data_IF_347327043953
#
_entry.id   IF_347327043953
#
_cell.length_a   1.000
_cell.length_b   1.000
_cell.length_c   1.000
_cell.angle_alpha   90.00
_cell.angle_beta   90.00
_cell.angle_gamma   90.00
#
_symmetry.space_group_name_H-M   'P 1'
#
loop_
_entity.id
_entity.type
_entity.pdbx_description
1 polymer ?
#
# COMPACT_ATOMS: atom_id res chain seq x y z
N UNK A 1 34.23 -49.50 -22.93
CA UNK A 1 33.68 -48.91 -23.77
C UNK A 1 32.46 -48.41 -23.26
N UNK A 2 33.07 -46.80 -23.00
CA UNK A 2 31.47 -45.56 -22.75
C UNK A 2 30.35 -46.34 -23.52
N UNK A 3 28.86 -45.73 -22.83
CA UNK A 3 27.62 -45.20 -23.69
C UNK A 3 26.71 -44.89 -22.59
N UNK A 4 26.94 -43.70 -21.60
CA UNK A 4 26.08 -43.24 -22.26
C UNK A 4 24.35 -43.29 -21.16
N UNK A 5 24.66 -43.05 -19.83
CA UNK A 5 23.14 -42.62 -19.42
C UNK A 5 22.79 -40.89 -19.85
N UNK A 6 21.57 -40.62 -20.71
CA UNK A 6 20.90 -39.60 -20.70
C UNK A 6 20.16 -39.17 -19.30
N UNK A 7 20.87 -38.21 -18.65
CA UNK A 7 20.13 -37.44 -17.48
C UNK A 7 19.51 -36.45 -17.87
N UNK A 8 17.77 -37.01 -18.20
CA UNK A 8 16.97 -35.84 -18.55
C UNK A 8 16.65 -34.93 -17.16
N UNK A 9 17.06 -33.72 -17.46
CA UNK A 9 17.12 -32.79 -16.50
C UNK A 9 16.05 -32.38 -16.48
N UNK A 10 15.02 -32.35 -15.60
CA UNK A 10 13.91 -32.46 -15.24
C UNK A 10 13.55 -30.24 -14.91
N UNK A 11 13.76 -29.23 -15.52
CA UNK A 11 13.74 -28.57 -14.94
C UNK A 11 11.87 -28.57 -14.54
N UNK A 12 11.99 -28.30 -12.91
CA UNK A 12 10.68 -28.08 -12.25
C UNK A 12 10.37 -26.93 -12.57
N UNK A 13 9.72 -26.00 -13.21
CA UNK A 13 9.25 -24.92 -13.47
C UNK A 13 8.07 -24.92 -11.90
N UNK A 14 8.87 -24.26 -11.28
CA UNK A 14 8.35 -24.02 -9.73
C UNK A 14 7.19 -22.87 -10.35
N UNK A 15 5.98 -23.52 -9.97
CA UNK A 15 4.82 -22.01 -10.13
C UNK A 15 5.55 -21.18 -9.12
N UNK A 16 5.49 -20.03 -9.32
CA UNK A 16 5.52 -18.74 -8.17
C UNK A 16 4.74 -19.24 -6.75
N UNK A 17 5.46 -19.07 -5.63
CA UNK A 17 4.45 -19.25 -4.64
C UNK A 17 4.17 -17.64 -4.23
N UNK A 18 2.92 -17.66 -4.40
CA UNK A 18 2.43 -16.33 -4.29
C UNK A 18 2.36 -16.32 -2.74
N UNK A 19 3.42 -15.36 -2.30
CA UNK A 19 3.45 -15.57 -0.76
C UNK A 19 1.81 -14.63 -0.17
N UNK A 20 1.92 -14.86 0.60
CA UNK A 20 0.17 -14.38 1.90
C UNK A 20 1.46 -13.33 2.43
N UNK A 21 0.24 -12.23 2.16
CA UNK A 21 1.21 -10.37 2.25
C UNK A 21 2.87 -10.44 1.49
N UNK A 22 2.08 -9.17 0.89
CA UNK A 22 3.13 -8.67 0.23
C UNK A 22 4.35 -7.82 1.15
N UNK A 23 5.59 -7.90 1.13
CA UNK A 23 6.77 -7.17 2.06
C UNK A 23 6.21 -5.99 1.87
N UNK A 24 6.85 -5.17 2.94
CA UNK A 24 6.66 -3.46 2.61
C UNK A 24 8.34 -3.08 2.01
N UNK A 25 7.44 -2.21 0.76
CA UNK A 25 8.99 -1.97 0.17
C UNK A 25 8.59 -0.60 0.22
N UNK A 26 9.85 -0.05 -0.32
CA UNK A 26 10.61 1.84 -0.59
C UNK A 26 10.65 1.68 -1.83
N UNK A 27 10.59 3.35 -1.96
CA UNK A 27 11.67 3.99 -3.02
C UNK A 27 13.11 3.80 -3.41
N UNK A 28 13.47 3.46 -1.79
CA UNK A 28 15.17 3.38 -1.38
C UNK A 28 15.57 2.16 -1.60
N UNK A 29 14.12 0.88 -1.41
CA UNK A 29 14.45 0.01 -1.71
C UNK A 29 13.12 -0.83 -2.19
N UNK A 30 12.98 -1.25 -2.96
CA UNK A 30 12.29 -1.76 -3.88
C UNK A 30 11.86 -3.68 -3.64
N UNK A 31 12.56 -4.00 -3.25
CA UNK A 31 12.27 -5.33 -2.63
C UNK A 31 12.75 -6.05 -4.15
N UNK A 32 12.98 -6.10 -5.13
CA UNK A 32 12.77 -6.68 -6.69
C UNK A 32 11.40 -6.56 -7.11
N UNK A 33 10.75 -5.45 -6.40
CA UNK A 33 9.80 -5.30 -7.36
C UNK A 33 9.75 -4.48 -8.52
N UNK A 34 8.96 -4.14 -9.54
CA UNK A 34 9.21 -3.39 -11.05
C UNK A 34 8.69 -2.30 -10.81
N UNK A 35 9.17 -1.41 -11.32
CA UNK A 35 8.21 -0.02 -11.26
C UNK A 35 7.38 -0.23 -12.47
N UNK A 36 6.19 0.26 -11.54
CA UNK A 36 4.94 0.90 -11.97
C UNK A 36 4.77 1.42 -13.14
N UNK A 37 4.17 2.18 -14.10
CA UNK A 37 4.02 3.32 -14.98
C UNK A 37 3.82 5.06 -14.21
N UNK A 38 3.72 4.48 -13.19
CA UNK A 38 3.65 5.96 -11.59
C UNK A 38 4.96 5.92 -10.88
N UNK A 39 5.90 6.63 -11.06
CA UNK A 39 6.88 7.00 -9.96
C UNK A 39 5.61 6.49 -8.51
N UNK A 40 6.13 5.51 -7.42
CA UNK A 40 5.60 5.77 -5.96
C UNK A 40 4.22 5.14 -6.06
N UNK A 41 3.54 4.55 -7.43
CA UNK A 41 1.95 4.85 -7.39
C UNK A 41 2.05 3.33 -8.76
N UNK A 42 0.97 2.69 -7.81
CA UNK A 42 0.11 1.72 -8.70
C UNK A 42 -0.88 1.03 -8.33
N UNK A 43 -1.70 0.48 -9.29
CA UNK A 43 -2.98 -0.27 -8.87
C UNK A 43 -2.91 -1.08 -8.52
N UNK A 44 -3.57 -1.80 -7.34
CA UNK A 44 -3.36 -2.97 -7.04
C UNK A 44 -3.44 -4.20 -7.65
N UNK A 45 -3.85 -4.65 -8.90
CA UNK A 45 -3.34 -5.70 -9.66
C UNK A 45 -2.12 -5.64 -10.07
N UNK A 46 -1.70 -4.33 -10.39
CA UNK A 46 -0.26 -4.12 -11.19
C UNK A 46 0.92 -4.73 -9.61
N UNK A 47 0.37 -4.11 -9.19
CA UNK A 47 1.34 -4.27 -7.77
C UNK A 47 1.69 -5.53 -7.32
N UNK A 48 0.30 -6.19 -7.18
CA UNK A 48 0.23 -7.98 -6.68
C UNK A 48 0.94 -8.55 -7.89
N UNK A 49 0.50 -8.02 -9.41
CA UNK A 49 1.61 -9.12 -10.49
C UNK A 49 3.05 -8.65 -10.36
N UNK A 50 3.44 -7.84 -10.05
CA UNK A 50 4.62 -6.73 -10.02
C UNK A 50 5.34 -7.74 -8.98
N UNK A 51 4.82 -8.10 -8.02
CA UNK A 51 5.30 -8.50 -6.19
C UNK A 51 5.06 -10.14 -6.21
N UNK A 52 4.40 -10.34 -7.24
CA UNK A 52 3.78 -12.20 -7.23
C UNK A 52 3.43 -12.46 -5.48
N UNK A 53 2.41 -11.73 -5.19
CA UNK A 53 1.60 -11.75 -3.86
C UNK A 53 0.61 -11.27 -3.96
N UNK A 54 -0.78 -11.27 -2.42
CA UNK A 54 -1.57 -11.15 -2.00
C UNK A 54 -1.68 -10.08 -0.82
N UNK A 55 -2.24 -8.98 -1.69
CA UNK A 55 -2.22 -8.14 -0.54
C UNK A 55 -3.16 -8.41 0.55
N UNK A 56 -3.11 -7.93 2.09
CA UNK A 56 -4.18 -8.02 2.86
C UNK A 56 -4.41 -6.63 3.66
N UNK A 57 -5.19 -6.04 3.69
CA UNK A 57 -5.81 -4.93 4.27
C UNK A 57 -5.74 -4.55 5.49
N UNK A 58 -5.19 -3.80 6.03
CA UNK A 58 -5.53 -3.41 7.55
C UNK A 58 -5.98 -1.65 7.88
N UNK A 59 -6.52 -1.32 8.65
CA UNK A 59 -7.29 -0.01 9.19
C UNK A 59 -6.42 0.79 10.54
N UNK A 60 -6.56 1.75 10.25
CA UNK A 60 -6.01 2.41 12.02
C UNK A 60 -7.10 1.87 12.58
N UNK A 61 -6.39 1.69 14.16
CA UNK A 61 -6.77 0.97 15.13
C UNK A 61 -7.45 1.84 15.76
N UNK A 62 -7.38 3.50 15.68
CA UNK A 62 -8.06 4.10 16.31
C UNK A 62 -9.17 4.44 15.79
N UNK A 63 -9.66 4.34 14.39
CA UNK A 63 -10.44 4.73 13.28
C UNK A 63 -11.66 4.78 14.35
N UNK A 64 -12.07 4.22 14.84
CA UNK A 64 -13.60 3.44 15.18
C UNK A 64 -13.99 4.69 16.86
N UNK A 65 -12.79 4.72 17.58
CA UNK A 65 -12.80 6.06 18.64
C UNK A 65 -12.97 7.62 17.78
N UNK A 66 -12.34 7.61 17.04
CA UNK A 66 -12.08 8.82 16.18
C UNK A 66 -13.27 9.30 15.72
N UNK A 67 -14.29 8.23 14.77
CA UNK A 67 -15.18 8.42 14.14
C UNK A 67 -16.08 8.76 15.20
N UNK A 68 -16.36 8.13 16.39
CA UNK A 68 -17.45 8.30 17.61
C UNK A 68 -16.86 9.84 18.71
N UNK A 69 -15.85 10.49 17.87
CA UNK A 69 -15.56 12.10 18.43
C UNK A 69 -16.65 13.12 18.06
N UNK A 70 -17.21 12.47 16.48
CA UNK A 70 -17.89 13.41 15.75
C UNK A 70 -19.44 13.17 16.19
N UNK A 71 -20.27 14.31 16.54
CA UNK A 71 -21.68 14.35 16.95
C UNK A 71 -22.53 13.67 16.02
N UNK A 72 -23.29 12.82 16.32
CA UNK A 72 -24.43 12.52 15.45
C UNK A 72 -24.18 11.42 14.17
N UNK A 73 -22.78 11.07 14.20
CA UNK A 73 -22.14 10.06 13.33
C UNK A 73 -22.16 8.85 13.30
N UNK A 74 -22.76 7.78 12.52
CA UNK A 74 -22.91 6.46 12.74
C UNK A 74 -21.37 5.42 13.15
N UNK A 75 -21.88 4.35 13.35
CA UNK A 75 -21.01 3.53 13.60
C UNK A 75 -20.42 3.17 12.13
N UNK A 76 -18.73 2.97 12.48
CA UNK A 76 -17.18 2.98 10.95
C UNK A 76 -17.95 1.37 10.29
N UNK A 77 -18.35 1.76 9.10
CA UNK A 77 -18.35 0.34 8.59
C UNK A 77 -16.73 -0.36 8.56
N UNK A 78 -16.79 -2.22 8.70
CA UNK A 78 -15.60 -2.34 8.27
C UNK A 78 -14.38 -1.85 7.31
N UNK A 79 -13.17 -2.06 6.93
CA UNK A 79 -12.52 -1.36 6.17
C UNK A 79 -12.61 -2.19 4.56
N UNK A 80 -13.23 -3.64 4.57
CA UNK A 80 -13.55 -3.93 3.47
C UNK A 80 -14.91 -3.51 2.53
N UNK A 81 -15.68 -2.68 3.95
CA UNK A 81 -16.84 -2.08 2.46
C UNK A 81 -16.47 -0.57 2.59
N UNK A 82 -15.26 0.29 3.10
CA UNK A 82 -14.59 1.54 2.99
C UNK A 82 -13.45 1.39 1.89
N UNK A 83 -13.57 0.61 1.46
CA UNK A 83 -12.30 1.16 0.52
C UNK A 83 -12.63 0.34 -1.12
N UNK A 84 -12.07 1.10 -1.49
CA UNK A 84 -12.49 0.72 -3.50
C UNK A 84 -11.85 -1.04 -4.05
N UNK A 85 -12.65 -1.45 -4.46
CA UNK A 85 -11.92 -2.73 -4.72
C UNK A 85 -10.83 -2.48 -5.41
N UNK A 86 -10.74 -1.48 -6.37
CA UNK A 86 -9.26 -1.01 -6.75
C UNK A 86 -8.52 -0.13 -5.91
N UNK A 87 -7.85 0.01 -5.03
CA UNK A 87 -7.59 0.89 -4.23
C UNK A 87 -5.72 1.23 -4.53
N UNK A 88 -5.27 2.41 -4.69
CA UNK A 88 -4.42 2.96 -5.07
C UNK A 88 -3.34 2.36 -4.30
N UNK A 89 -2.17 1.86 -4.52
CA UNK A 89 -0.94 1.58 -4.12
C UNK A 89 0.00 2.26 -3.62
N UNK A 90 0.44 2.99 -2.83
CA UNK A 90 1.66 4.15 -2.33
C UNK A 90 2.51 3.25 -2.10
N UNK A 91 3.67 3.38 -2.51
CA UNK A 91 5.39 3.43 -2.12
C UNK A 91 5.66 4.33 -1.15
N UNK A 92 6.29 4.46 -0.23
CA UNK A 92 6.58 5.25 0.77
C UNK A 92 8.11 5.26 0.18
N UNK A 93 8.93 6.81 0.73
CA UNK A 93 10.10 6.62 0.27
C UNK A 93 11.32 6.38 0.58
N UNK A 94 11.10 6.20 1.84
CA UNK A 94 12.26 5.07 3.06
C UNK A 94 11.54 4.14 4.35
N UNK A 95 10.59 4.39 4.37
CA UNK A 95 10.28 3.12 4.96
C UNK A 95 8.97 3.53 5.35
N UNK A 96 8.22 1.87 5.76
CA UNK A 96 6.86 2.05 6.00
C UNK A 96 6.12 2.30 7.51
N UNK A 97 4.99 3.38 7.15
CA UNK A 97 4.39 4.33 8.31
C UNK A 97 3.96 3.43 9.57
N UNK A 98 3.66 4.11 10.17
CA UNK A 98 2.33 3.59 11.30
C UNK A 98 1.78 4.48 11.68
N UNK A 99 0.04 4.02 12.17
CA UNK A 99 -0.18 4.63 12.65
C UNK A 99 -0.10 5.68 13.71
N UNK A 100 -0.82 6.74 14.05
CA UNK A 100 -1.27 7.44 15.51
C UNK A 100 -0.09 8.96 15.15
N UNK A 101 0.12 9.61 16.48
CA UNK A 101 0.27 10.44 16.66
C UNK A 101 -0.41 11.61 16.27
N UNK A 102 0.12 12.90 16.36
CA UNK A 102 -0.33 14.35 16.03
C UNK A 102 0.16 15.07 15.11
N UNK A 103 -0.05 15.68 14.27
CA UNK A 103 1.07 16.48 13.25
C UNK A 103 0.36 17.93 14.13
N UNK A 104 1.35 18.83 14.88
CA UNK A 104 0.97 20.09 15.00
C UNK A 104 1.37 20.92 14.11
N UNK A 105 0.36 21.75 13.54
CA UNK A 105 0.58 22.34 12.34
C UNK A 105 0.45 24.11 13.02
N UNK A 106 0.56 25.43 12.33
CA UNK A 106 0.47 26.24 12.73
C UNK A 106 0.03 26.69 11.62
N UNK A 107 -0.94 27.22 11.10
CA UNK A 107 -1.42 28.62 10.10
C UNK A 107 -1.51 29.91 10.90
N UNK A 108 -0.70 30.94 10.06
CA UNK A 108 -1.19 32.31 10.78
C UNK A 108 -1.80 33.13 9.74
N UNK A 109 -2.47 32.57 8.71
CA UNK A 109 -3.47 33.17 8.20
C UNK A 109 -3.75 32.18 6.97
N UNK A 110 -5.47 33.00 6.67
CA UNK A 110 -6.41 31.79 5.72
C UNK A 110 -5.66 31.14 4.46
N UNK A 111 -4.60 31.85 3.72
CA UNK A 111 -4.61 31.96 2.26
C UNK A 111 -2.53 31.60 2.36
N UNK A 112 -2.12 31.88 3.62
CA UNK A 112 -0.65 30.63 3.55
C UNK A 112 -0.74 30.10 3.52
N UNK A 113 0.22 28.92 2.70
CA UNK A 113 0.49 27.94 2.68
C UNK A 113 0.33 26.66 3.53
N UNK A 114 0.80 27.10 5.06
CA UNK A 114 0.35 26.51 6.14
C UNK A 114 -0.91 26.11 6.64
N UNK A 115 -1.46 26.95 5.68
CA UNK A 115 -3.18 26.54 5.34
C UNK A 115 -3.83 25.53 4.66
N UNK A 116 -2.79 25.06 4.10
CA UNK A 116 -2.99 23.75 3.01
C UNK A 116 -3.27 22.26 4.02
N UNK A 117 -2.50 22.52 5.34
CA UNK A 117 -2.12 21.29 6.04
C UNK A 117 -3.84 21.38 6.96
N UNK A 118 -4.60 22.28 7.23
CA UNK A 118 -6.28 22.32 7.56
C UNK A 118 -6.81 21.97 6.26
N UNK A 119 -6.61 22.11 4.78
CA UNK A 119 -7.45 21.41 3.96
C UNK A 119 -6.37 20.37 3.62
N UNK A 120 -6.70 19.14 4.51
CA UNK A 120 -6.80 18.08 3.92
C UNK A 120 -7.41 17.40 2.78
N UNK A 121 -7.37 18.27 1.64
CA UNK A 121 -7.93 17.84 0.55
C UNK A 121 -7.78 16.58 0.25
N UNK A 122 -8.46 15.83 -0.06
CA UNK A 122 -8.38 14.20 -1.15
C UNK A 122 -8.04 14.59 -2.41
N UNK A 123 -6.58 15.31 -2.78
CA UNK A 123 -5.98 15.26 -3.70
C UNK A 123 -5.26 13.92 -4.07
N UNK A 124 -5.24 12.61 -3.13
CA UNK A 124 -4.52 11.74 -3.68
C UNK A 124 -5.74 10.63 -3.93
N UNK A 125 -7.09 11.28 -3.73
CA UNK A 125 -8.06 10.03 -3.93
C UNK A 125 -8.21 9.56 -4.92
N UNK A 126 -7.72 10.80 -6.46
CA UNK A 126 -7.86 9.75 -7.71
C UNK A 126 -6.72 10.06 -7.92
N UNK A 127 -5.64 9.51 -9.37
CA UNK A 127 -4.63 9.61 -10.27
C UNK A 127 -5.11 10.25 -11.28
#
# INVERSE_FOLDING_TARGET
MKKILLSGVAVAMLPGLAFANCPGITVADMGGVAPGAFPQQYDLAEFQAAAGCTMEFSGNPEAAALNAKIVGNPDLPPLSERIPEEPLVVVPYDSIGKYGGTLDVLSNATEAGTSDFLSVRHVNLVR
#
